data_IF_069487261755
#
_entry.id   IF_069487261755
#
_cell.length_a   1.000
_cell.length_b   1.000
_cell.length_c   1.000
_cell.angle_alpha   90.00
_cell.angle_beta   90.00
_cell.angle_gamma   90.00
#
_symmetry.space_group_name_H-M   'P 1'
#
loop_
_entity.id
_entity.type
_entity.pdbx_description
1 polymer ?
#
# COMPACT_ATOMS: atom_id res chain seq x y z
N UNK A 1 0.51 -82.91 42.87
CA UNK A 1 0.36 -82.84 43.99
C UNK A 1 -1.00 -81.15 44.14
N UNK A 2 -1.60 -80.58 44.23
CA UNK A 2 -2.23 -79.38 44.35
C UNK A 2 -1.46 -78.39 44.37
N UNK A 3 -1.88 -76.80 44.49
CA UNK A 3 -2.80 -76.51 44.74
C UNK A 3 -3.03 -75.12 44.19
N UNK A 4 -4.23 -74.72 43.76
CA UNK A 4 -4.74 -73.51 43.22
C UNK A 4 -4.81 -72.72 44.73
N UNK A 5 -4.89 -70.79 44.71
CA UNK A 5 -5.30 -70.05 45.20
C UNK A 5 -5.54 -68.64 45.62
N UNK A 6 -6.15 -68.13 44.87
CA UNK A 6 -6.60 -66.35 45.59
C UNK A 6 -5.49 -65.39 46.29
N UNK A 7 -5.81 -63.89 46.41
CA UNK A 7 -6.54 -62.96 46.24
C UNK A 7 -5.92 -61.64 46.90
N UNK A 8 -5.74 -60.78 46.61
CA UNK A 8 -5.90 -59.37 47.19
C UNK A 8 -5.03 -59.05 48.76
N UNK A 9 -4.50 -57.98 48.65
CA UNK A 9 -4.63 -56.87 49.15
C UNK A 9 -3.51 -55.45 48.50
N UNK A 10 -3.87 -54.62 48.78
CA UNK A 10 -3.65 -52.84 48.04
C UNK A 10 -2.70 -52.58 49.06
N UNK A 11 -1.93 -51.44 48.61
CA UNK A 11 -1.79 -50.03 48.94
C UNK A 11 -0.19 -49.07 48.47
N UNK A 12 -0.35 -48.77 48.12
CA UNK A 12 0.72 -47.28 48.04
C UNK A 12 1.95 -46.79 47.65
N UNK A 13 1.99 -46.37 46.67
CA UNK A 13 2.72 -45.39 46.13
C UNK A 13 4.80 -45.35 45.82
N UNK A 14 5.34 -44.65 44.59
CA UNK A 14 4.90 -43.15 44.45
C UNK A 14 5.92 -43.32 42.99
N UNK A 15 4.78 -42.76 42.16
CA UNK A 15 5.56 -41.89 40.63
C UNK A 15 6.73 -42.17 39.70
N UNK A 16 6.42 -42.45 38.60
CA UNK A 16 6.44 -41.36 37.31
C UNK A 16 5.72 -42.15 35.98
N UNK A 17 4.99 -40.34 35.78
CA UNK A 17 4.96 -40.60 33.81
C UNK A 17 3.93 -41.50 33.58
N UNK A 18 2.46 -41.11 33.87
CA UNK A 18 1.72 -41.41 32.53
C UNK A 18 1.83 -40.06 31.49
N UNK A 19 1.03 -39.76 30.67
CA UNK A 19 0.08 -40.44 29.91
C UNK A 19 -0.09 -40.06 28.31
N UNK A 20 -0.54 -40.80 27.47
CA UNK A 20 -0.87 -41.22 26.20
C UNK A 20 -2.24 -39.35 26.04
N UNK A 21 -1.50 -39.22 24.61
CA UNK A 21 -3.06 -38.80 23.74
C UNK A 21 -2.75 -38.43 22.72
N UNK A 22 -3.41 -39.12 21.47
CA UNK A 22 -3.23 -38.66 20.03
C UNK A 22 -3.83 -37.09 19.68
N UNK A 23 -2.76 -36.60 18.87
CA UNK A 23 -3.40 -35.61 17.90
C UNK A 23 -2.86 -35.84 16.39
N UNK A 24 -4.22 -35.78 15.80
CA UNK A 24 -4.67 -35.62 14.11
C UNK A 24 -3.60 -34.36 13.39
N UNK A 25 -2.25 -34.65 13.24
CA UNK A 25 -1.98 -33.50 12.47
C UNK A 25 -2.45 -33.63 11.07
N UNK A 26 -3.71 -32.69 10.84
CA UNK A 26 -4.10 -32.63 9.38
C UNK A 26 -2.98 -31.17 8.84
N UNK A 27 -2.18 -32.11 7.80
CA UNK A 27 -1.34 -31.01 7.12
C UNK A 27 -2.50 -30.11 6.52
N UNK A 28 -2.74 -28.93 6.62
CA UNK A 28 -3.56 -27.51 6.28
C UNK A 28 -3.20 -27.32 4.35
N UNK A 29 -3.45 -27.97 3.58
CA UNK A 29 -3.30 -27.37 2.25
C UNK A 29 -3.68 -25.93 2.12
N UNK A 30 -2.98 -25.08 2.87
CA UNK A 30 -3.17 -23.52 1.97
C UNK A 30 -2.85 -23.62 1.12
N UNK A 31 -3.07 -23.06 -0.29
CA UNK A 31 -3.00 -22.50 -1.36
C UNK A 31 -2.14 -21.82 -1.32
N UNK A 32 -0.78 -21.96 -1.35
CA UNK A 32 0.25 -21.17 -1.84
C UNK A 32 0.01 -20.18 -2.88
N UNK A 33 -0.35 -18.87 -2.83
CA UNK A 33 -0.47 -17.90 -3.93
C UNK A 33 1.04 -17.76 -3.96
N UNK A 34 1.09 -17.93 -5.45
CA UNK A 34 2.23 -17.68 -6.41
C UNK A 34 1.77 -16.39 -7.03
N UNK A 35 2.45 -15.63 -6.72
CA UNK A 35 2.73 -14.06 -7.33
C UNK A 35 3.34 -14.32 -8.59
N UNK A 36 2.54 -14.07 -9.52
CA UNK A 36 3.19 -14.02 -11.01
C UNK A 36 4.24 -13.11 -10.81
N UNK A 37 5.41 -13.59 -11.81
CA UNK A 37 6.97 -13.31 -11.70
C UNK A 37 7.19 -11.83 -12.40
N UNK A 38 6.34 -10.77 -12.84
CA UNK A 38 6.27 -9.68 -13.28
C UNK A 38 6.77 -8.88 -11.78
N UNK A 39 8.21 -8.67 -11.86
CA UNK A 39 8.69 -7.63 -11.03
C UNK A 39 9.05 -7.66 -9.40
N UNK A 40 10.18 -9.48 -9.20
CA UNK A 40 10.51 -9.12 -8.29
C UNK A 40 11.93 -7.97 -8.29
N UNK A 41 11.12 -6.67 -7.81
CA UNK A 41 12.58 -5.43 -7.49
C UNK A 41 12.34 -6.29 -6.35
N UNK A 42 13.96 -7.00 -6.78
CA UNK A 42 14.56 -7.48 -4.99
C UNK A 42 15.09 -5.93 -3.89
N UNK A 43 13.99 -5.45 -3.66
CA UNK A 43 14.51 -4.12 -2.71
C UNK A 43 13.83 -4.30 -1.07
N UNK A 44 14.51 -3.84 -0.37
CA UNK A 44 14.48 -4.35 1.01
C UNK A 44 13.69 -4.06 1.49
N UNK A 45 12.24 -4.41 1.61
CA UNK A 45 10.77 -4.61 2.28
C UNK A 45 10.45 -5.18 2.82
N UNK A 46 11.62 -6.20 2.68
CA UNK A 46 11.66 -7.64 3.46
C UNK A 46 12.22 -8.01 4.54
N UNK A 47 12.72 -6.89 5.37
CA UNK A 47 12.66 -7.30 6.52
C UNK A 47 11.58 -7.02 7.40
N UNK A 48 10.57 -8.28 8.20
CA UNK A 48 9.63 -8.07 8.17
C UNK A 48 9.97 -7.71 9.82
N UNK A 49 10.80 -7.88 10.65
CA UNK A 49 11.54 -7.63 12.00
C UNK A 49 11.49 -5.69 12.24
N UNK A 50 11.85 -5.13 10.69
CA UNK A 50 12.59 -3.68 11.13
C UNK A 50 11.26 -2.86 11.57
N UNK A 51 11.10 -2.14 12.44
CA UNK A 51 10.18 -1.20 12.11
C UNK A 51 9.65 0.00 11.34
N UNK A 52 8.51 -0.12 11.50
CA UNK A 52 7.74 0.96 10.87
C UNK A 52 7.88 2.64 11.33
N UNK A 53 8.15 3.32 10.64
CA UNK A 53 7.91 4.77 11.01
C UNK A 53 7.06 5.84 10.32
N UNK A 54 6.52 6.80 11.45
CA UNK A 54 5.43 7.37 10.51
C UNK A 54 6.23 9.20 10.48
N UNK A 55 5.99 9.92 10.17
CA UNK A 55 5.47 10.89 9.92
C UNK A 55 3.99 11.93 9.46
N UNK A 56 4.16 12.68 10.31
CA UNK A 56 2.39 13.47 9.66
C UNK A 56 2.91 14.84 8.75
N UNK A 57 2.44 14.19 7.74
CA UNK A 57 2.71 15.16 6.59
C UNK A 57 3.17 16.72 6.37
N UNK A 58 1.65 17.70 7.12
CA UNK A 58 1.52 18.54 6.89
C UNK A 58 2.30 19.43 8.23
N UNK A 59 2.61 18.76 9.24
CA UNK A 59 3.78 19.33 10.40
C UNK A 59 4.96 19.25 10.97
N UNK A 60 5.21 17.53 10.54
CA UNK A 60 6.23 16.82 11.05
C UNK A 60 6.93 16.61 9.77
N UNK A 61 6.92 17.04 8.77
CA UNK A 61 7.84 16.39 7.86
C UNK A 61 9.44 16.20 8.12
N UNK A 62 9.63 14.91 8.37
CA UNK A 62 10.42 13.90 8.13
C UNK A 62 11.13 14.08 9.81
N UNK A 63 10.10 14.18 11.03
CA UNK A 63 9.91 14.05 12.11
C UNK A 63 9.84 12.44 12.18
N UNK A 64 10.31 11.81 12.15
CA UNK A 64 9.90 10.00 12.53
C UNK A 64 9.69 10.24 13.99
N UNK A 65 8.38 9.04 13.77
CA UNK A 65 8.32 8.47 15.52
C UNK A 65 7.29 7.26 15.08
N UNK A 66 7.91 6.30 16.06
CA UNK A 66 7.69 5.10 15.67
C UNK A 66 5.88 4.40 14.91
N UNK A 67 5.93 3.55 14.50
CA UNK A 67 4.23 3.54 13.93
C UNK A 67 4.05 2.70 15.13
N UNK A 68 2.83 2.78 15.80
CA UNK A 68 2.14 2.53 16.38
C UNK A 68 0.04 1.47 15.83
N UNK A 69 -0.12 0.73 16.47
CA UNK A 69 -1.13 -0.19 16.01
C UNK A 69 -2.47 0.60 16.59
N UNK A 70 -2.69 1.56 17.86
CA UNK A 70 -3.16 2.10 17.63
C UNK A 70 -3.25 3.68 17.40
N UNK A 71 -4.36 3.67 16.15
CA UNK A 71 -4.41 5.24 15.39
C UNK A 71 -5.78 5.75 16.16
N UNK A 72 -6.76 5.50 17.56
CA UNK A 72 -7.70 5.88 17.97
C UNK A 72 -7.30 7.43 18.03
N UNK A 73 -5.61 7.82 18.73
CA UNK A 73 -5.35 9.00 19.00
C UNK A 73 -4.38 9.83 17.97
N UNK A 74 -4.52 9.52 16.74
CA UNK A 74 -3.82 9.66 15.61
C UNK A 74 -5.07 11.35 15.19
N UNK A 75 -4.44 12.27 15.04
CA UNK A 75 -5.26 13.56 13.81
C UNK A 75 -5.53 12.83 12.85
N UNK A 76 -6.70 13.67 12.33
CA UNK A 76 -6.83 14.21 10.92
C UNK A 76 -5.81 14.36 9.76
N UNK A 77 -5.29 13.51 8.95
CA UNK A 77 -4.69 14.11 7.98
C UNK A 77 -3.81 12.87 7.32
N UNK A 78 -2.97 13.26 6.57
CA UNK A 78 -1.51 12.64 5.73
C UNK A 78 -0.50 12.03 6.64
N UNK A 79 -0.22 10.85 6.51
CA UNK A 79 1.05 10.54 7.17
C UNK A 79 1.96 9.69 6.24
N UNK A 80 3.25 10.32 6.05
CA UNK A 80 4.67 9.21 5.44
C UNK A 80 4.93 7.86 5.99
N UNK A 81 5.17 6.87 5.69
CA UNK A 81 5.32 5.81 5.98
C UNK A 81 6.72 4.96 5.73
N UNK A 82 7.88 4.77 6.74
CA UNK A 82 9.01 4.80 6.24
C UNK A 82 9.99 3.33 7.47
N UNK A 83 10.12 2.03 6.67
CA UNK A 83 11.38 1.19 7.56
C UNK A 83 12.77 2.16 7.64
N UNK A 84 13.19 2.76 6.89
CA UNK A 84 14.40 3.96 6.49
C UNK A 84 14.28 5.23 7.58
N UNK A 85 13.61 5.28 8.33
CA UNK A 85 13.66 7.29 9.21
C UNK A 85 15.21 7.57 9.02
N UNK A 86 15.64 8.64 8.84
CA UNK A 86 17.21 9.37 8.39
C UNK A 86 17.94 8.90 7.54
N UNK A 87 17.76 7.63 6.77
CA UNK A 87 18.66 7.00 6.49
C UNK A 87 18.84 7.98 4.71
N UNK A 88 20.26 8.07 4.39
CA UNK A 88 20.69 8.65 3.20
C UNK A 88 20.17 6.98 2.20
N UNK A 89 19.79 7.58 0.69
CA UNK A 89 20.00 6.59 -0.37
C UNK A 89 20.94 6.15 -0.51
N UNK A 90 21.29 5.25 -0.99
CA UNK A 90 22.01 3.98 -1.38
C UNK A 90 22.16 4.11 -2.95
N UNK A 91 23.37 3.92 -3.94
CA UNK A 91 23.26 3.96 -5.22
C UNK A 91 21.97 2.74 -5.45
N UNK A 92 22.01 1.55 -5.11
CA UNK A 92 20.69 0.53 -5.03
C UNK A 92 19.68 1.13 -5.22
N UNK A 93 19.37 1.63 -4.56
CA UNK A 93 17.73 2.62 -4.30
C UNK A 93 17.58 3.69 -5.26
N UNK A 94 18.70 4.40 -5.64
CA UNK A 94 18.91 5.24 -6.49
C UNK A 94 18.63 4.58 -7.66
N UNK A 95 19.10 3.63 -8.39
CA UNK A 95 18.68 2.62 -9.06
C UNK A 95 17.85 2.06 -9.31
N UNK A 96 16.98 1.29 -8.25
CA UNK A 96 15.69 0.75 -7.98
C UNK A 96 14.81 2.06 -8.41
N UNK A 97 15.00 3.44 -7.96
CA UNK A 97 13.85 4.32 -8.02
C UNK A 97 13.88 4.66 -9.35
N UNK A 98 14.72 4.79 -10.01
CA UNK A 98 15.27 5.05 -11.34
C UNK A 98 14.18 4.13 -12.50
N UNK A 99 14.48 2.77 -11.99
CA UNK A 99 13.92 1.38 -12.67
C UNK A 99 12.52 1.71 -12.72
N UNK A 100 11.94 1.78 -11.43
CA UNK A 100 10.14 2.15 -11.05
C UNK A 100 9.36 3.39 -11.75
N UNK A 101 10.53 4.47 -12.11
CA UNK A 101 9.93 5.69 -12.78
C UNK A 101 10.08 5.42 -14.56
N UNK A 102 10.93 4.79 -14.55
CA UNK A 102 11.16 4.16 -16.18
C UNK A 102 9.75 3.45 -16.39
N UNK A 103 10.00 2.42 -15.74
CA UNK A 103 9.35 1.29 -16.02
C UNK A 103 7.37 1.90 -16.11
N UNK A 104 7.52 2.66 -15.10
CA UNK A 104 5.78 3.78 -15.00
C UNK A 104 5.77 4.38 -16.51
N UNK A 105 7.11 5.13 -17.07
CA UNK A 105 6.96 6.03 -18.32
C UNK A 105 6.59 5.52 -19.28
N UNK A 106 7.55 4.70 -19.27
CA UNK A 106 7.25 3.17 -20.40
C UNK A 106 6.09 2.61 -20.66
N UNK A 107 5.54 2.05 -19.53
CA UNK A 107 4.06 1.67 -19.12
C UNK A 107 3.26 2.96 -20.00
N UNK A 108 2.67 3.95 -19.16
CA UNK A 108 2.15 5.29 -19.84
C UNK A 108 2.18 5.71 -21.17
N UNK A 109 3.57 5.43 -21.61
CA UNK A 109 3.81 5.62 -23.28
C UNK A 109 3.11 4.42 -23.94
N UNK A 110 3.47 2.96 -23.82
CA UNK A 110 3.31 2.19 -24.11
C UNK A 110 1.59 1.67 -24.48
N UNK A 111 0.78 2.59 -23.43
CA UNK A 111 -0.66 1.83 -23.21
C UNK A 111 -1.51 3.50 -23.72
N UNK A 112 -0.83 4.67 -24.05
CA UNK A 112 -1.12 6.08 -24.29
C UNK A 112 -2.12 6.59 -23.34
N UNK A 113 -1.67 6.23 -22.13
CA UNK A 113 -2.31 7.10 -21.26
C UNK A 113 -1.71 8.52 -21.16
N UNK A 114 -1.02 9.29 -21.65
CA UNK A 114 -0.95 10.18 -21.90
C UNK A 114 -2.12 11.05 -22.39
N UNK A 115 -2.84 10.69 -23.05
CA UNK A 115 -4.29 10.89 -23.48
C UNK A 115 -5.55 10.71 -22.36
N UNK A 116 -6.32 10.97 -21.72
CA UNK A 116 -7.12 11.21 -20.38
C UNK A 116 -7.96 10.55 -21.54
N UNK A 117 -8.17 10.89 -21.95
CA UNK A 117 -9.79 9.78 -23.06
C UNK A 117 -9.07 8.20 -23.62
N UNK A 118 -7.95 8.18 -23.68
CA UNK A 118 -7.63 6.66 -23.75
C UNK A 118 -7.49 6.06 -22.51
N UNK A 119 -6.61 6.82 -21.05
CA UNK A 119 -7.41 6.12 -20.19
C UNK A 119 -8.63 5.92 -19.25
N UNK A 120 -9.70 6.72 -19.91
CA UNK A 120 -10.99 6.39 -19.67
C UNK A 120 -11.81 5.18 -20.27
N UNK A 121 -11.23 4.94 -21.65
CA UNK A 121 -11.52 3.96 -22.65
C UNK A 121 -10.92 2.56 -21.57
N UNK A 122 -9.74 2.47 -21.17
CA UNK A 122 -8.94 1.91 -20.31
C UNK A 122 -9.60 1.32 -19.29
N UNK A 123 -10.40 1.77 -18.92
CA UNK A 123 -11.47 1.57 -17.36
C UNK A 123 -10.93 2.47 -15.97
N UNK A 124 -10.44 3.56 -16.18
CA UNK A 124 -10.18 4.32 -15.38
C UNK A 124 -11.02 5.21 -15.23
N UNK A 125 -11.89 5.25 -14.22
CA UNK A 125 -12.68 6.58 -13.63
C UNK A 125 -12.78 7.56 -12.59
N UNK A 126 -13.21 8.38 -12.93
CA UNK A 126 -12.60 9.49 -11.95
C UNK A 126 -12.88 9.40 -10.14
N UNK A 127 -12.61 8.77 -9.54
CA UNK A 127 -12.46 9.15 -8.17
C UNK A 127 -13.48 9.98 -7.53
N UNK A 128 -13.81 9.68 -6.41
CA UNK A 128 -15.02 10.11 -5.43
C UNK A 128 -14.40 11.40 -5.24
N UNK A 129 -15.10 12.53 -5.92
CA UNK A 129 -14.71 14.24 -5.37
C UNK A 129 -13.40 14.87 -5.59
N UNK A 130 -12.88 13.60 -6.33
CA UNK A 130 -11.06 13.94 -6.52
C UNK A 130 -10.84 14.93 -7.71
N UNK A 131 -10.34 15.58 -8.06
CA UNK A 131 -10.24 16.23 -9.06
C UNK A 131 -9.14 15.71 -10.27
N UNK A 132 -8.15 14.81 -9.39
CA UNK A 132 -6.95 14.44 -9.98
C UNK A 132 -6.79 13.20 -10.18
N UNK A 133 -7.22 12.51 -9.43
CA UNK A 133 -7.31 10.63 -9.61
C UNK A 133 -8.43 10.14 -10.50
N UNK A 134 -8.10 9.38 -11.30
CA UNK A 134 -8.63 8.46 -12.13
C UNK A 134 -8.52 7.21 -11.69
N UNK A 135 -9.01 6.31 -11.14
CA UNK A 135 -9.15 5.22 -10.89
C UNK A 135 -9.38 3.71 -11.45
N UNK A 136 -8.56 2.79 -11.76
CA UNK A 136 -8.99 1.50 -12.28
C UNK A 136 -9.51 0.49 -11.20
N UNK A 137 -10.33 0.53 -10.95
CA UNK A 137 -11.16 -0.31 -9.99
C UNK A 137 -10.56 -2.16 -10.28
N UNK A 138 -10.94 -2.53 -11.69
CA UNK A 138 -10.22 -3.66 -12.07
C UNK A 138 -8.75 -4.10 -11.12
N UNK A 139 -7.70 -3.28 -11.83
CA UNK A 139 -6.30 -3.19 -11.09
C UNK A 139 -6.18 -3.16 -9.79
N UNK A 140 -7.50 -1.94 -8.85
CA UNK A 140 -7.26 -2.43 -7.47
C UNK A 140 -7.51 -3.28 -6.25
N UNK A 141 -8.41 -4.25 -6.94
CA UNK A 141 -8.98 -5.34 -7.01
C UNK A 141 -8.40 -6.80 -7.18
N UNK A 142 -7.58 -6.53 -8.32
CA UNK A 142 -6.64 -7.84 -8.74
C UNK A 142 -5.67 -8.41 -7.95
N UNK A 143 -4.86 -7.51 -6.80
CA UNK A 143 -3.73 -8.41 -5.81
C UNK A 143 -2.64 -8.40 -5.88
N UNK A 144 -3.07 -7.59 -7.44
CA UNK A 144 -1.25 -6.93 -7.41
C UNK A 144 -0.69 -5.38 -6.66
N UNK A 145 0.38 -5.24 -6.33
CA UNK A 145 0.78 -3.99 -6.20
C UNK A 145 1.91 -3.22 -6.91
N UNK A 146 2.32 -2.39 -7.03
CA UNK A 146 3.61 -1.48 -7.81
C UNK A 146 3.65 -2.24 -9.42
N UNK A 147 2.81 -2.74 -10.00
CA UNK A 147 2.82 -3.13 -11.18
C UNK A 147 2.73 -1.70 -11.91
N UNK A 148 3.92 -1.39 -12.96
CA UNK A 148 3.92 -0.37 -13.73
C UNK A 148 2.85 -0.44 -14.85
N UNK A 149 2.66 -1.64 -15.68
CA UNK A 149 1.00 -1.65 -16.37
C UNK A 149 0.15 -1.90 -15.72
N UNK A 150 -0.26 -2.06 -14.65
CA UNK A 150 -1.63 -1.70 -14.53
C UNK A 150 -1.31 -0.97 -12.95
N UNK A 151 -1.06 0.46 -13.16
CA UNK A 151 -1.42 1.36 -11.88
C UNK A 151 -2.65 1.30 -11.36
N UNK A 152 -3.10 1.91 -10.02
CA UNK A 152 -4.23 1.66 -9.32
C UNK A 152 -5.04 2.71 -10.16
N UNK A 153 -3.93 4.11 -9.91
CA UNK A 153 -4.53 5.11 -10.33
C UNK A 153 -3.53 5.96 -11.56
N UNK A 154 -4.09 6.97 -12.36
CA UNK A 154 -3.87 8.03 -13.08
C UNK A 154 -4.62 9.37 -12.54
N UNK A 155 -3.04 10.58 -12.56
CA UNK A 155 -3.22 11.30 -11.74
C UNK A 155 -3.48 12.52 -13.52
N UNK A 156 -4.53 13.17 -13.50
CA UNK A 156 -4.83 14.23 -14.48
C UNK A 156 -4.56 15.43 -13.91
N UNK A 157 -3.91 16.75 -14.52
CA UNK A 157 -3.89 18.00 -13.85
C UNK A 157 -4.68 18.46 -14.65
N UNK A 158 -5.79 18.92 -14.70
CA UNK A 158 -6.77 20.11 -15.80
C UNK A 158 -5.88 21.40 -15.63
N UNK A 159 -5.47 21.79 -16.71
CA UNK A 159 -5.27 23.31 -16.85
C UNK A 159 -6.40 23.81 -18.09
N UNK A 160 -5.91 25.74 -18.32
CA UNK A 160 -6.80 25.78 -19.52
C UNK A 160 -6.29 25.01 -21.06
N UNK A 161 -5.27 24.84 -21.18
CA UNK A 161 -4.47 23.86 -22.08
C UNK A 161 -5.21 22.05 -22.37
N UNK A 162 -5.81 21.93 -21.01
CA UNK A 162 -5.85 20.25 -21.41
C UNK A 162 -5.84 19.73 -20.04
N UNK A 163 -6.18 18.50 -19.95
CA UNK A 163 -5.64 17.57 -19.11
C UNK A 163 -4.46 16.72 -19.67
N UNK A 164 -3.55 16.59 -18.41
CA UNK A 164 -2.30 16.52 -18.42
C UNK A 164 -2.09 15.25 -17.30
N UNK A 165 -1.36 13.83 -17.72
CA UNK A 165 -0.99 13.00 -17.30
C UNK A 165 0.44 13.18 -16.54
N UNK A 166 0.62 13.60 -15.13
CA UNK A 166 1.43 14.13 -14.61
C UNK A 166 2.51 13.06 -14.03
N UNK A 167 1.54 11.69 -13.39
CA UNK A 167 1.49 10.78 -12.32
C UNK A 167 0.91 9.32 -12.59
N UNK A 168 1.27 8.68 -11.72
CA UNK A 168 0.68 7.37 -11.55
C UNK A 168 0.51 7.21 -10.29
N UNK A 169 -0.36 6.65 -9.56
CA UNK A 169 -0.41 5.91 -8.17
C UNK A 169 -0.61 4.93 -7.92
N UNK A 170 0.04 3.94 -6.96
CA UNK A 170 0.00 2.55 -6.73
C UNK A 170 -0.87 2.68 -5.20
N UNK A 171 -1.32 1.26 -5.15
CA UNK A 171 -2.61 1.31 -3.91
C UNK A 171 -1.76 -0.14 -3.15
N UNK A 172 -1.66 -0.04 -2.29
CA UNK A 172 -1.19 -1.60 -1.43
C UNK A 172 -2.33 -1.68 -0.43
N UNK A 173 -3.37 -2.81 -1.30
CA UNK A 173 -4.30 -3.12 -0.10
C UNK A 173 -4.22 -4.71 0.65
N UNK A 174 -4.35 -4.32 1.31
CA UNK A 174 -4.27 -5.54 2.46
C UNK A 174 -2.74 -6.10 3.16
N UNK A 175 -2.13 -5.10 2.62
CA UNK A 175 -0.87 -5.34 2.80
C UNK A 175 0.02 -3.89 3.16
N UNK A 176 1.56 -3.93 3.56
CA UNK A 176 2.29 -3.17 3.35
C UNK A 176 2.72 -2.53 2.15
N UNK A 177 3.04 -1.02 2.08
CA UNK A 177 3.55 -0.82 0.69
C UNK A 177 4.88 -1.31 0.54
N UNK A 178 5.50 -2.15 -0.32
CA UNK A 178 6.86 -2.30 -0.83
C UNK A 178 7.95 -1.04 -0.92
N UNK A 179 9.25 -1.06 -0.12
CA UNK A 179 9.73 0.26 -0.39
C UNK A 179 10.90 -0.19 -1.14
N UNK A 180 10.57 -0.33 -2.58
CA UNK A 180 11.29 -1.04 -3.21
C UNK A 180 12.76 0.19 -3.46
N UNK A 181 12.69 1.48 -3.37
CA UNK A 181 13.20 2.43 -3.47
C UNK A 181 14.34 2.26 -1.95
N UNK A 182 13.63 1.88 -0.85
CA UNK A 182 14.24 2.13 0.68
C UNK A 182 13.62 4.01 0.71
N UNK A 183 14.56 4.39 1.63
CA UNK A 183 13.88 5.82 2.07
C UNK A 183 13.68 7.10 0.94
N UNK A 184 13.28 6.51 -0.85
CA UNK A 184 12.58 7.25 -2.04
C UNK A 184 11.42 6.81 -2.09
N UNK A 185 10.82 5.25 -1.77
CA UNK A 185 9.96 4.90 -1.77
C UNK A 185 8.93 5.30 -0.85
N UNK A 186 8.69 6.13 -0.03
CA UNK A 186 7.77 6.31 0.93
C UNK A 186 6.21 6.43 0.47
N UNK A 187 5.84 5.29 1.29
CA UNK A 187 4.21 5.42 1.17
C UNK A 187 3.59 6.88 1.99
N UNK A 188 2.10 6.28 1.79
CA UNK A 188 1.14 7.12 2.91
C UNK A 188 -0.03 6.73 2.71
N UNK A 189 -0.65 7.24 3.73
CA UNK A 189 -1.91 6.85 4.27
C UNK A 189 -2.74 8.06 4.68
N UNK A 190 -3.44 8.29 4.59
CA UNK A 190 -4.57 9.61 5.15
C UNK A 190 -5.58 8.58 6.12
N UNK A 191 -5.61 9.62 7.39
CA UNK A 191 -6.90 9.21 8.57
C UNK A 191 -8.05 10.15 8.46
N UNK A 192 -8.68 9.77 7.91
CA UNK A 192 -10.43 10.54 7.87
C UNK A 192 -11.42 10.12 8.55
N UNK A 193 -11.72 10.18 9.64
CA UNK A 193 -12.65 9.90 10.62
C UNK A 193 -14.00 9.67 10.07
N UNK A 194 -14.40 10.52 8.83
CA UNK A 194 -16.03 10.82 8.16
C UNK A 194 -16.24 10.18 6.83
N UNK A 195 -14.87 9.20 6.15
CA UNK A 195 -15.17 8.95 4.77
C UNK A 195 -15.61 7.20 4.99
N UNK A 196 -16.27 6.90 3.58
CA UNK A 196 -17.16 5.17 3.14
C UNK A 196 -16.58 5.28 2.25
N UNK A 197 -15.66 3.75 2.34
CA UNK A 197 -14.74 3.45 1.78
C UNK A 197 -15.91 1.99 1.04
N UNK A 198 -15.54 1.82 -0.25
CA UNK A 198 -15.97 0.80 -1.10
C UNK A 198 -15.07 -0.68 -0.91
N UNK A 199 -15.32 -1.63 -0.20
CA UNK A 199 -14.52 -2.35 0.06
C UNK A 199 -13.34 -2.59 0.98
N UNK A 200 -13.14 -0.42 2.06
CA UNK A 200 -12.45 -0.83 2.70
C UNK A 200 -11.34 0.14 1.93
N UNK A 201 -10.97 -0.16 0.68
CA UNK A 201 -10.03 0.56 -0.30
C UNK A 201 -10.47 1.96 -0.92
N UNK A 202 -11.61 2.37 -1.45
CA UNK A 202 -11.80 3.14 -2.60
C UNK A 202 -12.53 4.05 -1.56
N UNK A 203 -12.27 5.42 -1.64
CA UNK A 203 -13.29 6.18 -1.33
C UNK A 203 -14.60 6.47 -2.13
N UNK A 204 -15.89 6.75 -1.18
CA UNK A 204 -17.27 6.40 -2.35
C UNK A 204 -18.42 7.19 -1.71
N UNK A 205 -17.83 8.20 -0.58
CA UNK A 205 -19.19 8.92 0.13
C UNK A 205 -18.40 9.44 1.33
N UNK A 206 -18.85 10.59 1.87
CA UNK A 206 -18.82 10.83 3.27
C UNK A 206 -20.04 10.62 4.16
N UNK A 207 -20.05 10.15 5.27
CA UNK A 207 -21.18 10.17 6.27
C UNK A 207 -21.29 11.49 7.12
N UNK A 208 -22.25 12.16 7.54
CA UNK A 208 -22.67 12.77 8.48
C UNK A 208 -22.27 12.49 9.86
N UNK A 209 -21.27 13.26 10.96
CA UNK A 209 -21.29 12.67 12.47
C UNK A 209 -22.97 12.00 13.17
N UNK A 210 -22.40 10.76 13.79
CA UNK A 210 -24.15 9.78 14.32
C UNK A 210 -24.59 9.61 12.63
N UNK A 211 -24.32 9.41 11.38
CA UNK A 211 -24.80 8.44 10.44
C UNK A 211 -23.80 7.01 9.88
N UNK A 212 -24.73 6.14 9.54
CA UNK A 212 -23.60 5.09 8.79
C UNK A 212 -23.79 5.13 7.50
N UNK A 213 -22.44 5.19 6.61
CA UNK A 213 -22.30 5.20 4.88
C UNK A 213 -23.51 4.47 4.67
N UNK A 214 -24.38 4.87 3.49
CA UNK A 214 -25.35 4.68 3.54
C UNK A 214 -24.92 3.50 2.01
N UNK A 215 -23.35 3.55 1.68
CA UNK A 215 -22.91 2.44 0.97
C UNK A 215 -21.55 2.28 1.08
N UNK A 216 -20.71 1.31 1.21
CA UNK A 216 -19.18 1.14 1.98
C UNK A 216 -19.38 0.62 3.46
N UNK A 217 -18.24 1.46 3.99
CA UNK A 217 -17.75 0.64 5.26
C UNK A 217 -17.39 2.01 5.51
N UNK A 218 -17.44 2.47 6.84
CA UNK A 218 -16.45 3.83 7.34
C UNK A 218 -15.19 3.08 7.88
N UNK A 219 -14.07 3.58 7.53
CA UNK A 219 -12.77 3.53 7.15
C UNK A 219 -11.91 4.62 8.06
N UNK A 220 -11.26 4.57 9.00
CA UNK A 220 -10.31 5.17 9.69
C UNK A 220 -8.85 5.52 8.94
N UNK A 221 -8.78 5.25 8.04
CA UNK A 221 -7.60 5.21 7.65
C UNK A 221 -7.45 4.22 5.82
N UNK A 222 -6.77 4.77 4.99
CA UNK A 222 -6.87 4.43 3.90
C UNK A 222 -5.66 3.65 3.49
N UNK A 223 -5.64 2.47 2.97
CA UNK A 223 -5.16 1.98 2.21
C UNK A 223 -3.50 2.58 2.15
N UNK A 224 -2.05 2.03 2.00
CA UNK A 224 -1.10 2.88 1.68
C UNK A 224 -0.58 2.86 0.13
N UNK A 225 -0.18 4.44 -0.12
CA UNK A 225 -0.47 4.73 -1.54
C UNK A 225 1.22 5.37 -1.63
N UNK A 226 1.68 5.21 -3.05
CA UNK A 226 2.79 5.51 -3.30
C UNK A 226 2.34 6.56 -4.62
N UNK A 227 2.80 8.27 -4.75
CA UNK A 227 2.88 8.72 -6.33
C UNK A 227 4.26 8.31 -6.68
N UNK A 228 4.04 7.91 -8.20
CA UNK A 228 5.02 8.19 -9.47
C UNK A 228 4.92 9.20 -10.36
N UNK A 229 5.65 10.35 -10.05
CA UNK A 229 6.16 11.55 -10.81
C UNK A 229 6.58 11.24 -11.90
N UNK A 230 5.86 11.59 -13.30
CA UNK A 230 6.40 11.41 -14.52
C UNK A 230 7.41 12.55 -15.19
N UNK A 231 7.16 13.55 -14.17
CA UNK A 231 8.15 14.64 -14.01
C UNK A 231 9.02 14.62 -13.40
N UNK A 232 10.17 15.46 -13.45
CA UNK A 232 11.41 15.94 -12.13
C UNK A 232 10.26 16.75 -11.06
N UNK A 233 9.16 16.56 -10.18
CA UNK A 233 8.50 16.91 -9.17
C UNK A 233 9.52 17.39 -8.01
N UNK A 234 9.24 18.85 -7.60
CA UNK A 234 10.41 19.32 -6.65
C UNK A 234 10.54 18.85 -5.62
N UNK A 235 10.16 18.18 -4.93
CA UNK A 235 10.12 17.05 -3.62
C UNK A 235 10.60 15.73 -3.78
N UNK A 236 10.67 15.81 -5.41
CA UNK A 236 11.23 13.81 -5.99
C UNK A 236 9.92 13.30 -6.67
N UNK A 237 10.74 12.42 -7.21
CA UNK A 237 10.05 11.55 -8.25
C UNK A 237 8.44 10.58 -7.74
N UNK A 238 8.57 10.37 -6.06
CA UNK A 238 8.02 9.84 -5.04
C UNK A 238 7.14 11.02 -4.42
N UNK A 239 7.14 12.25 -4.44
CA UNK A 239 6.61 12.73 -3.28
C UNK A 239 5.25 12.95 -3.26
N UNK A 240 4.93 13.09 -1.78
CA UNK A 240 3.53 12.90 -1.43
C UNK A 240 2.50 14.05 -1.64
N UNK A 241 3.45 15.31 -1.84
CA UNK A 241 2.85 16.57 -2.45
C UNK A 241 2.25 16.03 -3.67
N UNK A 242 1.00 16.54 -3.33
CA UNK A 242 0.04 16.87 -4.70
C UNK A 242 -0.07 18.39 -5.53
N UNK A 243 0.49 18.96 -4.12
CA UNK A 243 -0.06 20.70 -4.51
C UNK A 243 1.40 21.24 -5.45
N UNK A 244 1.17 21.96 -6.37
CA UNK A 244 2.16 22.32 -7.26
C UNK A 244 1.68 23.85 -7.12
N UNK A 245 3.21 24.65 -7.59
CA UNK A 245 2.78 25.85 -7.94
C UNK A 245 2.55 25.89 -9.50
N UNK A 246 2.38 27.47 -10.35
CA UNK A 246 1.90 27.44 -11.56
C UNK A 246 3.26 27.17 -11.92
N UNK A 247 4.74 27.76 -11.67
CA UNK A 247 5.84 27.62 -12.00
C UNK A 247 6.01 26.19 -12.26
N UNK A 248 5.54 25.24 -11.29
CA UNK A 248 6.34 23.73 -11.57
C UNK A 248 5.69 22.96 -12.13
N UNK A 249 4.09 23.47 -12.32
CA UNK A 249 2.76 22.53 -13.13
C UNK A 249 3.99 23.49 -14.65
N UNK A 250 3.62 24.05 -14.97
CA UNK A 250 4.39 24.37 -16.24
C UNK A 250 5.27 23.84 -16.75
N UNK A 251 6.26 23.68 -15.81
CA UNK A 251 7.64 22.90 -15.66
C UNK A 251 7.56 21.70 -16.06
N UNK A 252 6.16 20.73 -15.18
CA UNK A 252 6.12 19.70 -15.59
C UNK A 252 5.20 19.46 -16.42
N UNK A 253 4.34 20.08 -17.27
CA UNK A 253 3.85 19.92 -18.05
C UNK A 253 4.85 19.71 -19.35
N UNK A 254 5.80 20.82 -19.49
CA UNK A 254 6.71 20.37 -20.63
C UNK A 254 7.20 19.20 -20.42
N UNK A 255 7.62 18.61 -19.44
CA UNK A 255 8.71 17.39 -19.27
C UNK A 255 7.66 16.20 -20.14
N UNK A 256 6.11 16.16 -19.33
CA UNK A 256 5.47 15.35 -19.96
C UNK A 256 5.02 15.20 -21.31
N UNK A 257 5.27 16.58 -21.79
CA UNK A 257 4.70 16.18 -23.28
C UNK A 257 6.06 16.29 -24.00
N UNK A 258 7.57 15.66 -23.61
CA UNK A 258 8.45 15.32 -24.05
C UNK A 258 8.59 13.97 -24.26
N UNK A 259 7.76 13.25 -23.60
CA UNK A 259 7.48 11.26 -22.95
C UNK A 259 6.83 10.73 -24.79
#
# INVERSE_FOLDING_TARGET
MNMINYLFIALLFLFLSGCTNTDDDKESNEPSIMFPNYLIINAPSKDPNMPWYVSEFAKKVGQWELETTDLGDRELGMYELTQYPNQEATQVHKDAANKLVKDSIDSVVRHGWLSKEKGLSDGYEQMHRDPVYFVNKEYVFDGETLNPDKPEVLMYYKTEEGDFLMGVMFIAVGQRGPQVAGPLSKWHHHIDRGMCYERGVLPIGRYEEGRSCEVGFPNTRSPEMLHVWLFDHPDGRFATKMGLSEEHLEIGIKQVLDL
#
